data_IF_595120771015
#
_entry.id   IF_595120771015
#
_cell.length_a   1.000
_cell.length_b   1.000
_cell.length_c   1.000
_cell.angle_alpha   90.00
_cell.angle_beta   90.00
_cell.angle_gamma   90.00
#
_symmetry.space_group_name_H-M   'P 1'
#
loop_
_entity.id
_entity.type
_entity.pdbx_description
1 polymer ?
#
# COMPACT_ATOMS: atom_id res chain seq x y z
N UNK A 1 -14.96 58.03 14.77
CA UNK A 1 -14.26 58.44 13.61
C UNK A 1 -13.14 57.09 13.71
N UNK A 2 -13.04 56.78 12.56
CA UNK A 2 -12.54 55.27 12.41
C UNK A 2 -11.42 54.90 13.16
N UNK A 3 -10.63 53.78 13.65
CA UNK A 3 -9.06 53.38 13.47
C UNK A 3 -9.38 51.92 12.56
N UNK A 4 -8.70 52.44 11.65
CA UNK A 4 -8.48 51.67 10.65
C UNK A 4 -7.43 50.25 11.00
N UNK A 5 -7.68 48.90 11.31
CA UNK A 5 -7.26 47.77 11.42
C UNK A 5 -6.33 47.34 10.14
N UNK A 6 -5.10 48.01 9.98
CA UNK A 6 -4.37 47.61 8.84
C UNK A 6 -3.31 46.55 9.39
N UNK A 7 -4.27 45.23 9.14
CA UNK A 7 -3.60 43.70 9.21
C UNK A 7 -2.57 44.00 7.99
N UNK A 8 -1.36 43.21 8.49
CA UNK A 8 -0.15 43.17 7.48
C UNK A 8 0.01 42.23 6.29
N UNK A 9 -0.81 42.58 4.91
CA UNK A 9 -0.58 41.77 3.90
C UNK A 9 0.44 40.86 3.88
N UNK A 10 1.55 41.36 4.11
CA UNK A 10 2.95 40.39 3.93
C UNK A 10 3.55 39.15 4.62
N UNK A 11 1.89 39.05 5.55
CA UNK A 11 2.11 37.43 6.59
C UNK A 11 1.83 36.78 5.77
N UNK A 12 0.66 36.78 4.68
CA UNK A 12 -0.64 35.87 3.98
C UNK A 12 0.19 35.93 2.76
N UNK A 13 1.21 36.42 2.27
CA UNK A 13 2.13 36.04 1.11
C UNK A 13 3.20 35.05 1.13
N UNK A 14 3.54 35.17 2.48
CA UNK A 14 4.64 34.49 2.97
C UNK A 14 4.24 32.72 3.21
N UNK A 15 2.61 32.81 3.51
CA UNK A 15 2.19 31.47 3.97
C UNK A 15 1.92 30.96 2.42
N UNK A 16 1.26 31.65 1.66
CA UNK A 16 0.96 31.32 0.42
C UNK A 16 2.28 30.70 -0.51
N UNK A 17 3.38 31.59 -0.09
CA UNK A 17 4.70 30.79 -1.07
C UNK A 17 5.38 29.30 -0.25
N UNK A 18 4.89 29.24 0.82
CA UNK A 18 5.50 28.09 1.46
C UNK A 18 4.47 27.30 1.03
N UNK A 19 2.91 27.21 1.22
CA UNK A 19 2.09 26.14 0.38
C UNK A 19 2.53 25.61 -0.97
N UNK A 20 2.70 27.17 -1.58
CA UNK A 20 2.89 26.81 -3.51
C UNK A 20 4.38 25.91 -3.64
N UNK A 21 5.03 26.13 -2.45
CA UNK A 21 6.16 25.34 -2.28
C UNK A 21 6.39 23.96 -2.13
N UNK A 22 5.62 23.57 -0.99
CA UNK A 22 5.26 22.22 -0.79
C UNK A 22 4.20 21.37 -1.54
N UNK A 23 3.41 22.19 -2.04
CA UNK A 23 2.57 21.38 -3.12
C UNK A 23 3.96 21.29 -4.91
N UNK A 24 4.31 22.12 -4.70
CA UNK A 24 5.54 22.10 -6.12
C UNK A 24 6.52 20.77 -5.69
N UNK A 25 6.96 20.68 -4.92
CA UNK A 25 7.66 19.51 -3.67
C UNK A 25 6.93 18.18 -4.01
N UNK A 26 6.05 18.26 -3.55
CA UNK A 26 4.96 16.73 -3.73
C UNK A 26 5.16 16.71 -4.91
N UNK A 27 4.44 17.43 -6.19
CA UNK A 27 4.73 17.16 -7.14
C UNK A 27 5.33 16.69 -8.41
N UNK A 28 6.94 17.14 -7.94
CA UNK A 28 8.28 16.74 -8.21
C UNK A 28 8.19 15.17 -7.99
N UNK A 29 8.02 15.37 -6.56
CA UNK A 29 8.10 13.53 -5.65
C UNK A 29 7.45 12.56 -6.71
N UNK A 30 6.09 13.10 -7.02
CA UNK A 30 4.87 12.05 -7.89
C UNK A 30 5.37 11.40 -8.68
N UNK A 31 5.97 12.92 -9.96
CA UNK A 31 6.40 12.55 -10.92
C UNK A 31 7.91 12.00 -11.04
N UNK A 32 8.78 11.76 -10.00
CA UNK A 32 9.90 11.02 -9.87
C UNK A 32 9.70 9.56 -9.57
N UNK A 33 8.46 9.40 -8.83
CA UNK A 33 7.70 8.34 -8.45
C UNK A 33 7.58 7.13 -9.45
N UNK A 34 6.63 7.91 -9.91
CA UNK A 34 5.76 7.22 -11.11
C UNK A 34 7.21 7.10 -12.04
N UNK A 35 7.87 7.59 -12.20
CA UNK A 35 8.94 7.31 -13.45
C UNK A 35 9.87 5.89 -12.74
N UNK A 36 10.23 6.02 -11.71
CA UNK A 36 10.99 4.54 -11.12
C UNK A 36 9.91 3.44 -10.64
N UNK A 37 8.82 3.91 -10.65
CA UNK A 37 7.21 3.02 -10.82
C UNK A 37 7.74 2.28 -11.80
N UNK A 38 7.32 2.98 -13.05
CA UNK A 38 7.60 2.73 -14.66
C UNK A 38 8.69 1.53 -14.46
N UNK A 39 10.22 2.29 -14.35
CA UNK A 39 10.90 1.20 -14.91
C UNK A 39 11.11 -0.07 -13.80
N UNK A 40 10.62 -0.32 -12.42
CA UNK A 40 10.15 -1.00 -11.71
C UNK A 40 9.63 -1.92 -12.08
N UNK A 41 8.23 -1.59 -12.68
CA UNK A 41 7.33 -2.31 -13.37
C UNK A 41 8.33 -3.26 -14.62
N UNK A 42 8.65 -2.28 -15.40
CA UNK A 42 9.09 -2.79 -16.59
C UNK A 42 10.51 -4.04 -16.39
N UNK A 43 11.53 -3.46 -15.36
CA UNK A 43 12.21 -4.46 -15.27
C UNK A 43 12.36 -5.31 -14.20
N UNK A 44 11.71 -5.93 -13.34
CA UNK A 44 11.41 -6.50 -12.26
C UNK A 44 11.38 -7.99 -12.94
N UNK A 45 12.68 -8.49 -12.73
CA UNK A 45 12.50 -9.89 -12.78
C UNK A 45 11.83 -10.96 -12.02
N UNK A 46 11.33 -10.70 -10.62
CA UNK A 46 10.23 -11.22 -10.18
C UNK A 46 8.84 -11.12 -10.60
N UNK A 47 8.34 -10.22 -11.64
CA UNK A 47 7.45 -10.32 -11.87
C UNK A 47 7.26 -10.80 -13.44
N UNK A 48 8.41 -10.66 -14.17
CA UNK A 48 8.93 -11.40 -15.25
C UNK A 48 8.92 -12.91 -15.13
N UNK A 49 9.11 -13.34 -14.18
CA UNK A 49 9.58 -14.53 -14.09
C UNK A 49 8.71 -15.94 -14.64
N UNK A 50 9.16 -16.34 -16.19
CA UNK A 50 7.92 -17.01 -16.59
C UNK A 50 7.71 -18.37 -16.51
N UNK A 51 9.11 -19.14 -15.95
CA UNK A 51 8.97 -20.43 -15.62
C UNK A 51 8.95 -20.96 -13.99
N UNK A 52 9.07 -20.34 -13.19
CA UNK A 52 8.87 -19.97 -12.03
C UNK A 52 7.64 -20.13 -10.98
N UNK A 53 6.76 -19.47 -11.70
CA UNK A 53 5.59 -19.10 -11.19
C UNK A 53 3.98 -19.64 -11.90
N UNK A 54 4.82 -19.65 -13.60
CA UNK A 54 2.88 -19.92 -14.20
C UNK A 54 2.51 -19.05 -14.90
N UNK A 55 3.05 -17.69 -14.64
CA UNK A 55 2.22 -16.80 -15.43
C UNK A 55 3.04 -15.55 -16.25
N UNK A 56 2.72 -14.53 -16.86
CA UNK A 56 3.42 -13.42 -17.31
C UNK A 56 2.94 -12.08 -17.05
N UNK A 57 3.08 -10.87 -17.03
CA UNK A 57 2.53 -9.74 -16.19
C UNK A 57 2.96 -8.17 -17.26
N UNK A 58 2.68 -7.78 -17.50
CA UNK A 58 3.20 -6.40 -18.01
C UNK A 58 2.02 -5.22 -17.77
N UNK A 59 2.91 -3.90 -17.43
CA UNK A 59 2.14 -3.26 -17.06
C UNK A 59 1.33 -2.38 -17.94
N UNK A 60 -0.15 -2.42 -17.92
CA UNK A 60 -1.37 -1.33 -18.77
C UNK A 60 -0.95 0.06 -19.13
N UNK A 61 -0.30 0.75 -18.49
CA UNK A 61 0.20 2.17 -19.03
C UNK A 61 -1.04 2.56 -17.50
N UNK A 62 -1.90 1.93 -16.69
CA UNK A 62 -2.69 2.74 -16.00
C UNK A 62 -2.34 2.21 -14.34
N UNK A 63 -2.28 3.56 -13.69
CA UNK A 63 -2.63 3.30 -12.16
C UNK A 63 -4.22 3.67 -11.60
N UNK A 64 -4.87 2.99 -10.68
CA UNK A 64 -5.62 3.35 -10.45
C UNK A 64 -5.45 4.31 -8.79
N UNK A 65 -6.35 5.26 -8.75
CA UNK A 65 -6.54 6.25 -7.46
C UNK A 65 -7.07 5.25 -6.25
N UNK A 66 -6.21 5.46 -5.03
CA UNK A 66 -6.03 4.78 -3.69
C UNK A 66 -7.59 5.79 -3.12
N UNK A 67 -8.67 5.03 -2.71
CA UNK A 67 -9.80 6.48 -2.26
C UNK A 67 -9.55 6.90 -0.95
N UNK A 68 -9.69 7.80 -0.47
CA UNK A 68 -9.64 8.74 0.26
C UNK A 68 -9.47 8.44 1.65
N UNK A 69 -10.55 7.34 2.04
CA UNK A 69 -10.33 6.79 3.34
C UNK A 69 -9.46 5.87 3.51
N UNK A 70 -9.36 5.07 2.44
CA UNK A 70 -8.30 4.01 2.50
C UNK A 70 -6.99 4.95 2.72
N UNK A 71 -6.66 5.88 1.80
CA UNK A 71 -5.37 6.61 1.28
C UNK A 71 -5.22 7.30 2.96
N UNK A 72 -6.27 7.64 3.65
CA UNK A 72 -6.26 8.49 4.81
C UNK A 72 -5.56 7.20 6.40
N UNK A 73 -6.23 6.26 6.17
CA UNK A 73 -5.73 5.25 7.16
C UNK A 73 -4.59 4.57 6.66
N UNK A 74 -3.67 4.53 5.50
CA UNK A 74 -2.45 4.19 5.18
C UNK A 74 -1.58 5.21 5.82
N UNK A 75 -1.73 6.82 4.80
CA UNK A 75 -1.06 7.56 5.59
C UNK A 75 -0.95 7.82 7.42
N UNK A 76 -1.84 7.36 8.26
CA UNK A 76 -2.20 7.63 9.57
C UNK A 76 -1.36 6.49 9.88
N UNK A 77 -1.32 5.21 9.74
CA UNK A 77 -1.06 3.56 10.01
C UNK A 77 0.75 3.79 9.40
N UNK A 78 0.83 4.22 8.41
CA UNK A 78 2.01 3.71 7.72
C UNK A 78 2.81 4.86 6.81
N UNK A 79 2.93 5.66 7.75
CA UNK A 79 3.58 6.83 7.09
C UNK A 79 4.59 6.55 6.60
N UNK A 80 5.52 5.47 6.73
CA UNK A 80 6.68 5.38 5.89
C UNK A 80 6.90 4.78 4.60
N UNK A 81 5.22 4.64 4.58
CA UNK A 81 5.25 4.44 3.22
C UNK A 81 4.30 5.05 1.92
N UNK A 82 4.66 4.73 1.02
CA UNK A 82 3.79 5.10 -0.41
C UNK A 82 3.31 4.46 -1.13
N UNK A 83 1.86 4.11 -0.81
CA UNK A 83 0.71 3.01 -1.95
C UNK A 83 1.03 3.57 -3.40
N UNK A 84 1.02 2.89 -4.41
CA UNK A 84 0.30 2.71 -5.64
C UNK A 84 -0.60 1.51 -6.30
N UNK A 85 -1.25 1.70 -6.86
CA UNK A 85 -2.17 0.70 -7.46
C UNK A 85 -1.85 0.70 -8.82
N UNK A 86 -1.05 0.06 -9.65
CA UNK A 86 -1.09 -0.68 -10.47
C UNK A 86 -1.77 -1.71 -12.00
N UNK A 87 -2.53 -1.08 -12.81
CA UNK A 87 -3.04 -2.40 -13.50
C UNK A 87 -2.31 -2.59 -14.26
N UNK A 88 -1.95 -4.41 -14.25
CA UNK A 88 -1.61 -5.20 -14.77
C UNK A 88 -1.76 -5.88 -15.61
N UNK A 89 -1.81 -6.13 -16.76
CA UNK A 89 -2.33 -7.49 -17.54
C UNK A 89 -1.30 -8.60 -17.45
N UNK A 90 -1.81 -9.66 -16.86
CA UNK A 90 -1.62 -10.76 -16.65
C UNK A 90 -2.26 -12.11 -17.31
N UNK A 91 -1.17 -12.99 -18.19
CA UNK A 91 -1.50 -14.38 -18.57
C UNK A 91 -0.80 -15.63 -18.17
N UNK A 92 -2.09 -15.78 -17.13
CA UNK A 92 -1.79 -17.01 -16.55
C UNK A 92 -2.58 -18.21 -17.45
N UNK A 93 -3.67 -18.00 -17.67
CA UNK A 93 -4.57 -18.48 -18.87
C UNK A 93 -5.48 -17.77 -20.20
N UNK A 94 -5.19 -18.14 -21.02
CA UNK A 94 -5.90 -17.48 -22.40
C UNK A 94 -6.98 -17.62 -22.12
N UNK A 95 -7.69 -16.15 -22.42
CA UNK A 95 -7.66 -14.50 -22.72
C UNK A 95 -6.62 -14.13 -21.48
N UNK A 96 -5.53 -13.20 -21.41
CA UNK A 96 -5.32 -12.43 -20.35
C UNK A 96 -5.71 -11.92 -19.73
N UNK A 97 -6.02 -11.34 -18.38
CA UNK A 97 -6.83 -10.71 -17.70
C UNK A 97 -5.85 -9.57 -16.75
N UNK A 98 -7.27 -8.59 -16.62
CA UNK A 98 -6.38 -7.77 -15.86
C UNK A 98 -6.22 -7.45 -13.93
N UNK A 99 -5.41 -7.30 -13.76
CA UNK A 99 -4.91 -7.79 -12.37
C UNK A 99 -4.66 -6.19 -11.43
N UNK A 100 -4.81 -5.52 -10.57
CA UNK A 100 -4.08 -4.93 -9.73
C UNK A 100 -2.92 -5.24 -9.07
N UNK A 101 -1.69 -4.39 -9.21
CA UNK A 101 -0.46 -4.67 -8.37
C UNK A 101 -0.50 -3.56 -6.95
N UNK A 102 -0.20 -3.85 -6.19
CA UNK A 102 -0.28 -2.83 -5.22
C UNK A 102 1.49 -2.46 -5.44
N UNK A 103 1.55 -1.48 -4.99
CA UNK A 103 3.65 -1.58 -5.04
C UNK A 103 3.87 -0.17 -3.62
N UNK A 104 4.82 -0.76 -2.68
CA UNK A 104 5.12 -0.21 -1.91
C UNK A 104 6.39 0.38 -1.76
N UNK A 105 6.32 2.15 -1.37
CA UNK A 105 7.67 2.63 -1.68
C UNK A 105 8.08 3.24 -0.34
N UNK A 106 9.18 3.45 -0.05
CA UNK A 106 9.91 4.32 1.19
C UNK A 106 9.76 5.27 1.00
N UNK A 107 9.02 5.80 1.46
CA UNK A 107 9.08 7.28 1.43
C UNK A 107 10.74 8.28 1.38
N UNK A 108 10.87 7.60 2.23
CA UNK A 108 12.55 8.51 2.87
C UNK A 108 13.60 7.98 1.50
N UNK A 109 13.54 6.87 0.96
CA UNK A 109 14.38 6.47 -0.42
C UNK A 109 14.26 6.54 -1.79
N UNK A 110 12.27 6.94 -1.79
CA UNK A 110 11.96 6.81 -2.26
C UNK A 110 11.90 5.21 -4.04
N UNK A 111 12.40 4.24 -2.91
CA UNK A 111 12.37 3.27 -3.59
C UNK A 111 11.38 2.16 -3.44
N UNK A 112 10.90 1.08 -4.80
CA UNK A 112 10.45 -0.08 -4.16
C UNK A 112 10.94 -0.56 -3.31
N UNK A 113 10.02 -0.93 -1.94
CA UNK A 113 10.18 -2.03 -1.14
C UNK A 113 10.04 -3.49 -0.92
N UNK A 114 8.60 -3.42 -1.70
CA UNK A 114 7.60 -4.74 -2.24
C UNK A 114 6.40 -4.34 -2.94
N UNK A 115 5.94 -5.66 -3.43
CA UNK A 115 4.96 -5.43 -3.80
C UNK A 115 3.80 -6.79 -3.48
N UNK A 116 2.40 -6.66 -3.54
CA UNK A 116 1.27 -7.69 -3.62
C UNK A 116 -0.06 -7.27 -4.40
N UNK A 117 -0.38 -8.29 -4.78
CA UNK A 117 -1.51 -8.47 -6.13
C UNK A 117 -2.79 -8.39 -4.94
N UNK A 118 -3.73 -7.39 -5.78
CA UNK A 118 -5.02 -7.39 -4.95
C UNK A 118 -5.81 -8.78 -5.19
N UNK A 119 -5.68 -9.54 -6.19
CA UNK A 119 -6.24 -10.89 -6.57
C UNK A 119 -4.66 -12.48 -6.01
N UNK A 120 -4.62 -12.49 -5.01
CA UNK A 120 -3.53 -13.33 -4.65
C UNK A 120 -3.57 -14.83 -4.47
N UNK A 121 -4.62 -15.06 -5.10
CA UNK A 121 -4.77 -16.54 -4.94
C UNK A 121 -4.36 -17.24 -5.92
N UNK A 122 -3.89 -16.66 -6.94
CA UNK A 122 -2.93 -17.18 -7.98
C UNK A 122 -1.66 -16.38 -7.75
N UNK A 123 -1.42 -15.25 -7.28
CA UNK A 123 -0.36 -14.44 -7.80
C UNK A 123 0.62 -14.27 -6.14
N UNK A 124 1.66 -14.90 -5.90
CA UNK A 124 2.07 -14.62 -4.59
C UNK A 124 2.92 -13.28 -4.85
N UNK A 125 3.09 -12.66 -3.20
CA UNK A 125 3.64 -11.25 -2.95
C UNK A 125 5.33 -11.20 -3.67
N UNK A 126 5.59 -9.89 -3.81
CA UNK A 126 7.18 -9.72 -3.58
C UNK A 126 7.76 -10.60 -2.51
N UNK A 127 9.11 -11.49 -2.44
CA UNK A 127 9.62 -11.62 -1.56
C UNK A 127 10.07 -11.19 -0.24
N UNK A 128 10.34 -9.73 -0.62
CA UNK A 128 10.51 -8.70 0.29
C UNK A 128 9.21 -8.23 0.97
N UNK A 129 8.19 -8.48 0.69
CA UNK A 129 6.55 -8.27 0.90
C UNK A 129 6.48 -8.65 2.76
N UNK A 130 7.47 -9.89 2.93
CA UNK A 130 7.38 -10.80 3.95
C UNK A 130 8.08 -9.71 5.22
N UNK A 131 8.74 -8.57 4.56
CA UNK A 131 9.55 -7.61 5.48
C UNK A 131 9.24 -6.18 5.49
N UNK A 132 8.03 -6.16 5.04
CA UNK A 132 8.04 -4.95 5.15
C UNK A 132 7.95 -3.81 6.35
N UNK A 133 7.07 -4.96 7.26
CA UNK A 133 6.59 -4.45 8.59
C UNK A 133 8.06 -5.00 9.66
N UNK A 134 9.00 -5.62 9.14
CA UNK A 134 9.53 -6.42 9.62
C UNK A 134 10.99 -5.28 10.73
N UNK A 135 10.55 -5.41 11.58
CA UNK A 135 11.73 -4.60 12.58
C UNK A 135 11.19 -3.25 13.20
N UNK A 136 10.02 -2.91 12.84
CA UNK A 136 9.01 -1.62 13.37
C UNK A 136 8.57 -1.84 14.39
N UNK A 137 8.26 -1.09 15.57
CA UNK A 137 8.35 -0.81 17.02
C UNK A 137 6.84 -0.14 17.11
N UNK A 138 5.61 -0.48 17.60
CA UNK A 138 4.27 0.12 17.97
C UNK A 138 4.67 0.65 18.96
N UNK A 139 3.83 1.38 19.44
CA UNK A 139 3.45 1.83 21.05
C UNK A 139 2.34 1.43 21.27
N UNK A 140 1.55 0.60 21.08
CA UNK A 140 0.52 -0.35 21.36
C UNK A 140 -0.03 -1.14 20.65
N UNK A 141 -0.95 -2.28 21.00
CA UNK A 141 -1.39 -3.60 20.70
C UNK A 141 -2.07 -3.14 19.29
N UNK A 142 -3.22 -2.00 20.01
CA UNK A 142 -4.32 -1.15 18.93
C UNK A 142 -3.52 -0.50 17.63
N UNK A 143 -2.18 0.18 18.11
CA UNK A 143 -1.78 0.69 16.88
C UNK A 143 -0.58 -0.61 15.92
N UNK A 144 -0.68 -1.95 16.51
CA UNK A 144 -0.23 -3.12 15.70
C UNK A 144 -0.99 -3.32 14.53
N UNK A 145 -2.61 -3.33 15.50
CA UNK A 145 -3.43 -4.14 14.35
C UNK A 145 -3.84 -2.99 13.60
N UNK A 146 -4.19 -1.36 13.62
CA UNK A 146 -4.55 -0.32 12.68
C UNK A 146 -3.36 -0.79 11.94
N UNK A 147 -2.52 -0.50 11.93
CA UNK A 147 -0.95 -0.65 10.90
C UNK A 147 -1.64 -2.29 9.72
N UNK A 148 -1.70 -3.15 10.19
CA UNK A 148 -1.77 -4.32 9.75
C UNK A 148 -3.53 -4.25 9.20
N UNK A 149 -4.42 -3.78 9.61
CA UNK A 149 -5.72 -3.38 9.43
C UNK A 149 -6.12 -2.63 7.97
N UNK A 150 -5.19 -1.40 7.90
CA UNK A 150 -4.95 -0.53 6.74
C UNK A 150 -4.19 -1.67 5.57
N UNK A 151 -3.12 -1.94 5.49
CA UNK A 151 -2.86 -3.00 4.32
C UNK A 151 -3.71 -3.93 3.68
N UNK A 152 -4.37 -4.24 4.74
CA UNK A 152 -5.35 -5.56 4.22
C UNK A 152 -6.52 -4.76 4.09
N UNK A 153 -6.94 -3.65 4.10
CA UNK A 153 -7.71 -2.31 3.28
C UNK A 153 -7.73 -2.51 2.11
N UNK A 154 -6.65 -1.76 2.10
CA UNK A 154 -5.92 -1.66 0.66
C UNK A 154 -5.96 -2.86 0.00
N UNK A 155 -5.36 -4.30 0.44
CA UNK A 155 -5.19 -5.49 -0.65
C UNK A 155 -6.72 -6.02 -0.57
N UNK A 156 -7.47 -5.92 -0.11
CA UNK A 156 -8.75 -6.42 -0.56
C UNK A 156 -9.48 -5.50 -1.17
N UNK A 157 -9.34 -3.88 -1.18
CA UNK A 157 -10.51 -3.22 -2.11
C UNK A 157 -9.41 -3.27 -3.79
N UNK A 158 -8.07 -3.60 -3.75
CA UNK A 158 -7.30 -4.02 -4.99
C UNK A 158 -8.06 -5.10 -5.37
N UNK A 159 -8.64 -6.22 -4.69
CA UNK A 159 -9.07 -7.47 -5.54
C UNK A 159 -9.78 -7.00 -6.59
N UNK A 160 -9.95 -7.92 -8.09
CA UNK A 160 -10.72 -7.67 -9.42
C UNK A 160 -12.03 -6.80 -9.14
N UNK A 161 -12.98 -7.59 -8.05
CA UNK A 161 -14.11 -7.04 -7.99
C UNK A 161 -14.59 -5.85 -7.03
N UNK A 162 -13.18 -5.36 -6.55
CA UNK A 162 -13.89 -4.21 -5.54
C UNK A 162 -14.91 -4.66 -4.18
N UNK A 163 -15.14 -5.98 -4.02
CA UNK A 163 -16.38 -6.62 -3.22
C UNK A 163 -16.46 -6.67 -2.02
N UNK A 164 -14.94 -6.91 -1.28
CA UNK A 164 -14.48 -7.21 -0.25
C UNK A 164 -14.50 -6.11 0.74
N UNK A 165 -14.57 -6.49 2.20
CA UNK A 165 -14.48 -5.87 3.11
C UNK A 165 -13.35 -6.11 4.49
N UNK A 166 -12.60 -5.47 5.41
CA UNK A 166 -11.97 -6.37 6.87
C UNK A 166 -12.96 -6.84 7.37
N UNK A 167 -11.97 -7.55 8.28
CA UNK A 167 -13.58 -8.72 9.10
C UNK A 167 -12.55 -8.51 10.52
N UNK A 168 -12.63 -9.70 11.32
CA UNK A 168 -12.03 -9.50 12.72
C UNK A 168 -10.55 -8.74 12.65
N UNK A 169 -10.05 -8.67 13.30
CA UNK A 169 -8.69 -7.99 13.80
C UNK A 169 -8.26 -8.53 15.16
N UNK A 170 -7.30 -9.20 15.30
CA UNK A 170 -6.71 -9.75 16.50
C UNK A 170 -5.14 -9.79 17.24
N UNK A 171 -5.13 -9.69 18.16
CA UNK A 171 -3.67 -10.26 18.46
C UNK A 171 -3.89 -11.77 18.90
N UNK A 172 -3.04 -12.81 18.50
CA UNK A 172 -3.44 -13.69 18.27
C UNK A 172 -1.74 -14.82 18.92
N UNK A 173 -1.61 -15.41 19.98
CA UNK A 173 -0.19 -16.02 19.69
C UNK A 173 0.86 -15.37 19.02
N UNK A 174 1.51 -14.37 19.70
CA UNK A 174 2.45 -13.60 18.88
C UNK A 174 2.07 -13.39 17.60
N UNK A 175 1.00 -12.82 16.83
CA UNK A 175 0.76 -12.40 16.09
C UNK A 175 -0.59 -11.18 15.79
N UNK A 176 -0.17 -10.13 15.17
CA UNK A 176 -1.92 -9.94 14.66
C UNK A 176 -2.32 -10.42 13.09
N UNK A 177 -3.67 -10.64 13.75
CA UNK A 177 -3.97 -11.67 12.36
C UNK A 177 -5.50 -10.34 12.23
N UNK A 178 -5.63 -10.68 10.10
CA UNK A 178 -6.89 -9.70 9.91
C UNK A 178 -7.74 -10.16 8.83
N UNK A 179 -8.55 -10.48 9.11
CA UNK A 179 -9.23 -11.55 8.26
C UNK A 179 -9.74 -10.74 6.91
N UNK A 180 -9.65 -11.12 5.67
CA UNK A 180 -10.09 -10.14 4.34
C UNK A 180 -11.40 -11.45 4.05
N UNK A 181 -12.24 -10.50 4.13
CA UNK A 181 -13.86 -11.18 3.25
C UNK A 181 -13.82 -10.62 2.21
N UNK A 182 -14.72 -11.56 1.35
CA UNK A 182 -14.84 -11.52 -0.17
C UNK A 182 -16.32 -12.48 0.07
N UNK A 183 -17.51 -12.25 -0.42
CA UNK A 183 -18.88 -12.93 -0.46
C UNK A 183 -19.37 -13.54 0.26
N UNK A 184 -19.15 -12.94 1.72
CA UNK A 184 -19.77 -13.13 2.71
C UNK A 184 -19.03 -14.00 3.74
N UNK A 185 -18.09 -14.65 2.93
CA UNK A 185 -16.81 -15.44 4.35
C UNK A 185 -15.51 -14.65 3.87
N UNK A 186 -14.68 -15.41 5.05
CA UNK A 186 -13.56 -14.73 5.35
C UNK A 186 -12.51 -15.88 3.85
N UNK A 187 -11.84 -14.92 3.05
CA UNK A 187 -10.76 -15.99 1.98
C UNK A 187 -9.63 -15.60 2.07
N UNK A 188 -9.24 -14.18 3.22
CA UNK A 188 -7.84 -14.44 3.44
C UNK A 188 -7.46 -14.09 4.82
N UNK A 189 -6.26 -14.11 5.45
CA UNK A 189 -6.29 -13.72 6.32
C UNK A 189 -4.24 -12.90 6.45
N UNK A 190 -4.35 -11.98 6.56
CA UNK A 190 -3.34 -11.10 6.64
C UNK A 190 -2.62 -11.26 8.00
N UNK A 191 -1.74 -11.74 8.10
CA UNK A 191 -0.71 -12.37 9.33
C UNK A 191 0.59 -11.33 9.39
N UNK A 192 0.73 -10.61 11.12
CA UNK A 192 1.82 -9.99 10.82
C UNK A 192 2.58 -10.84 12.45
N UNK A 193 3.81 -11.25 12.22
CA UNK A 193 4.49 -11.58 13.59
C UNK A 193 4.27 -10.31 14.81
N UNK A 194 4.68 -10.69 16.06
CA UNK A 194 4.79 -9.71 16.87
C UNK A 194 5.33 -9.87 18.37
N UNK A 195 6.27 -9.34 18.54
CA UNK A 195 7.09 -9.80 19.88
C UNK A 195 6.29 -9.52 20.81
N UNK A 196 7.00 -9.37 22.18
CA UNK A 196 6.44 -9.20 23.33
C UNK A 196 6.83 -7.60 23.43
N UNK A 197 7.87 -7.32 22.84
CA UNK A 197 8.74 -5.74 22.90
C UNK A 197 6.92 -4.86 21.74
N UNK A 198 6.06 -5.62 20.98
CA UNK A 198 5.79 -4.97 20.39
C UNK A 198 6.39 -4.13 18.83
N UNK A 199 7.57 -4.88 18.65
CA UNK A 199 8.17 -5.22 17.65
C UNK A 199 7.34 -6.50 16.41
N UNK A 200 7.34 -5.86 15.25
CA UNK A 200 6.84 -6.73 13.98
C UNK A 200 7.78 -7.44 13.51
N UNK A 201 7.47 -8.59 13.00
CA UNK A 201 8.70 -9.28 12.32
C UNK A 201 7.94 -9.81 10.79
N UNK A 202 8.01 -11.13 10.37
CA UNK A 202 7.40 -11.64 9.27
C UNK A 202 5.95 -11.08 8.88
N UNK A 203 5.46 -10.68 7.47
CA UNK A 203 4.13 -10.52 7.05
C UNK A 203 4.07 -11.51 6.28
N UNK A 204 2.61 -12.23 6.15
CA UNK A 204 2.28 -13.47 5.42
C UNK A 204 1.04 -13.00 5.20
N UNK A 205 0.18 -13.87 3.90
CA UNK A 205 -1.39 -14.20 4.00
C UNK A 205 -1.47 -15.01 3.63
N UNK A 206 -2.15 -15.85 4.28
CA UNK A 206 -2.92 -17.59 4.11
C UNK A 206 -4.10 -17.27 3.58
N UNK A 207 -4.29 -17.84 2.67
CA UNK A 207 -5.92 -18.69 2.48
C UNK A 207 -6.84 -19.29 3.13
N UNK A 208 -7.40 -18.73 3.40
CA UNK A 208 -8.84 -19.88 3.95
C UNK A 208 -9.42 -20.87 2.89
N UNK A 209 -9.40 -21.81 2.77
CA UNK A 209 -10.05 -22.70 2.25
C UNK A 209 -11.51 -23.15 2.56
#
# INVERSE_FOLDING_TARGET
METIIKISTLGALWVIIVFASMALAQERLDKVAETKIKIFLETSQELRDYSSHGFTSSFSGNFHPIPNDIQTELNKNLPEYKFYVAEMTVLIDFPPRKYNLILIFDISTTEVKGFVWGDYWMLPPSKSFSSILKGFRVKSREEAINRVRALASLIVWASHDNVGTVGSAKIKKGKVKVEMIRGGGVFAVLEAKINSSLQFGSLSITMVA
#
